data_IF_420649957558
#
_entry.id   IF_420649957558
#
_cell.length_a   1.000
_cell.length_b   1.000
_cell.length_c   1.000
_cell.angle_alpha   90.00
_cell.angle_beta   90.00
_cell.angle_gamma   90.00
#
_symmetry.space_group_name_H-M   'P 1'
#
loop_
_entity.id
_entity.type
_entity.pdbx_description
1 polymer ?
#
# COMPACT_ATOMS: atom_id res chain seq x y z
N UNK A 1 -12.81 2.54 -26.56
CA UNK A 1 -11.56 1.89 -26.21
C UNK A 1 -10.53 2.52 -26.25
N UNK A 2 -10.16 4.03 -26.86
CA UNK A 2 -9.32 4.88 -26.40
C UNK A 2 -9.47 5.85 -25.85
N UNK A 3 -10.77 5.69 -24.98
CA UNK A 3 -11.32 6.96 -24.25
C UNK A 3 -10.55 6.90 -22.43
N UNK A 4 -10.79 5.20 -22.08
CA UNK A 4 -9.93 4.89 -20.73
C UNK A 4 -8.93 5.52 -20.66
N UNK A 5 -7.70 5.01 -21.62
CA UNK A 5 -6.49 5.55 -21.69
C UNK A 5 -5.99 6.82 -21.50
N UNK A 6 -7.18 7.90 -22.22
CA UNK A 6 -7.30 8.89 -22.15
C UNK A 6 -7.50 9.62 -21.03
N UNK A 7 -8.48 9.10 -20.48
CA UNK A 7 -9.35 9.81 -18.85
C UNK A 7 -7.97 9.22 -17.73
N UNK A 8 -7.14 8.19 -17.69
CA UNK A 8 -6.44 8.19 -16.74
C UNK A 8 -5.13 7.95 -17.58
N UNK A 9 -4.28 8.39 -17.77
CA UNK A 9 -2.68 7.92 -18.28
C UNK A 9 -1.81 7.38 -17.04
N UNK A 10 -1.19 7.05 -17.16
CA UNK A 10 0.00 6.11 -16.22
C UNK A 10 0.78 7.05 -16.46
N UNK A 11 1.01 7.48 -14.91
CA UNK A 11 2.00 8.45 -14.45
C UNK A 11 2.52 8.11 -13.27
N UNK A 12 1.90 7.58 -12.00
CA UNK A 12 3.18 7.30 -10.51
C UNK A 12 2.62 5.63 -10.79
N UNK A 13 3.26 4.77 -10.93
CA UNK A 13 2.89 3.40 -11.17
C UNK A 13 3.87 3.04 -9.40
N UNK A 14 2.61 2.43 -8.79
CA UNK A 14 2.73 1.80 -7.80
C UNK A 14 2.76 0.70 -7.15
N UNK A 15 2.50 -0.37 -8.51
CA UNK A 15 2.68 -1.93 -8.17
C UNK A 15 2.91 -2.36 -9.77
N UNK A 16 3.65 -3.07 -10.00
CA UNK A 16 3.55 -3.82 -11.14
C UNK A 16 4.03 -5.21 -11.32
N UNK A 17 3.23 -6.27 -11.64
CA UNK A 17 3.73 -7.70 -11.84
C UNK A 17 3.06 -7.93 -13.09
N UNK A 18 3.65 -9.40 -13.45
CA UNK A 18 3.00 -10.04 -14.59
C UNK A 18 1.46 -10.13 -14.77
N UNK A 19 0.67 -10.17 -14.03
CA UNK A 19 -0.90 -10.25 -13.51
C UNK A 19 -2.11 -8.82 -13.46
N UNK A 20 -1.29 -7.75 -13.22
CA UNK A 20 -1.59 -6.65 -12.92
C UNK A 20 -0.60 -5.46 -12.69
N UNK A 21 -1.12 -4.11 -13.05
CA UNK A 21 -0.34 -2.83 -13.02
C UNK A 21 -1.53 -1.89 -12.43
N UNK A 22 -0.68 -1.55 -11.32
CA UNK A 22 -1.58 -0.18 -10.42
C UNK A 22 -0.91 0.70 -10.07
N UNK A 23 -1.50 2.28 -10.78
CA UNK A 23 -0.89 3.50 -10.78
C UNK A 23 -2.12 4.41 -10.31
N UNK A 24 -1.16 5.49 -10.07
CA UNK A 24 -1.93 7.23 -9.79
C UNK A 24 -1.97 7.70 -10.71
N UNK A 25 -2.96 8.87 -11.03
CA UNK A 25 -3.50 9.14 -11.91
C UNK A 25 -4.00 10.33 -11.56
N UNK A 26 -3.46 11.80 -11.84
CA UNK A 26 -4.75 12.94 -12.02
C UNK A 26 -6.56 13.01 -12.27
N UNK A 27 -7.00 13.16 -11.69
CA UNK A 27 -8.11 13.31 -12.18
C UNK A 27 -9.27 14.77 -11.77
N UNK A 28 -8.78 15.77 -12.60
CA UNK A 28 -9.30 17.08 -12.27
C UNK A 28 -8.88 17.55 -11.09
N UNK A 29 -8.75 17.56 -9.85
CA UNK A 29 -8.49 18.27 -8.38
C UNK A 29 -8.08 17.09 -7.97
N UNK A 30 -9.07 16.38 -7.81
CA UNK A 30 -8.31 14.41 -7.37
C UNK A 30 -7.35 13.90 -7.54
N UNK A 31 -6.59 12.69 -7.21
CA UNK A 31 -6.14 11.61 -7.26
C UNK A 31 -6.81 10.73 -7.28
N UNK A 32 -7.04 9.61 -8.44
CA UNK A 32 -7.20 8.40 -8.65
C UNK A 32 -6.16 7.19 -8.57
N UNK A 33 -6.78 6.27 -8.52
CA UNK A 33 -6.05 4.74 -8.27
C UNK A 33 -6.63 3.67 -9.57
N UNK A 34 -5.76 3.88 -10.33
CA UNK A 34 -6.32 2.57 -11.08
C UNK A 34 -5.58 1.74 -11.05
N UNK A 35 -6.41 0.32 -11.24
CA UNK A 35 -5.89 -0.83 -11.38
C UNK A 35 -6.49 -1.91 -12.47
N UNK A 36 -5.40 -2.05 -13.17
CA UNK A 36 -5.54 -2.50 -14.52
C UNK A 36 -4.78 -4.18 -14.68
N UNK A 37 -5.55 -5.54 -14.73
CA UNK A 37 -5.32 -6.58 -14.92
C UNK A 37 -5.25 -7.11 -16.39
N UNK A 38 -4.15 -7.44 -16.29
CA UNK A 38 -3.75 -8.15 -17.86
C UNK A 38 -4.88 -9.39 -18.51
N UNK A 39 -5.12 -9.20 -19.63
CA UNK A 39 -6.10 -9.65 -20.21
C UNK A 39 -5.20 -11.14 -21.22
N UNK A 40 -3.81 -11.24 -20.54
CA UNK A 40 -2.92 -12.58 -20.79
C UNK A 40 -2.66 -13.00 -19.37
N UNK A 41 -3.26 -12.66 -18.46
CA UNK A 41 -3.43 -13.75 -17.30
C UNK A 41 -4.55 -14.14 -16.67
N UNK A 42 -5.94 -13.97 -17.59
CA UNK A 42 -6.78 -15.16 -17.74
C UNK A 42 -7.14 -16.15 -18.24
N UNK A 43 -7.84 -17.05 -17.31
CA UNK A 43 -7.76 -18.72 -17.67
C UNK A 43 -8.52 -18.59 -19.38
N UNK A 44 -9.08 -19.40 -19.86
CA UNK A 44 -10.29 -19.61 -20.80
C UNK A 44 -11.25 -18.65 -20.94
N UNK A 45 -11.25 -17.71 -21.67
CA UNK A 45 -11.83 -16.31 -22.01
C UNK A 45 -12.96 -16.57 -22.12
N UNK A 46 -13.39 -17.43 -22.81
CA UNK A 46 -15.10 -18.17 -23.17
C UNK A 46 -15.37 -18.70 -21.48
N UNK A 47 -15.11 -19.00 -20.79
CA UNK A 47 -15.32 -19.59 -19.76
C UNK A 47 -15.69 -18.53 -18.55
N UNK A 48 -14.47 -17.77 -18.46
CA UNK A 48 -14.48 -16.28 -17.65
C UNK A 48 -15.07 -14.89 -18.39
N UNK A 49 -16.53 -15.60 -19.07
CA UNK A 49 -16.28 -14.07 -19.93
C UNK A 49 -17.91 -13.42 -19.26
N UNK A 50 -18.86 -14.52 -18.87
CA UNK A 50 -19.70 -14.45 -17.60
C UNK A 50 -19.21 -13.47 -16.27
N UNK A 51 -18.52 -14.14 -16.07
CA UNK A 51 -17.89 -13.82 -15.01
C UNK A 51 -17.38 -12.39 -14.76
N UNK A 52 -16.73 -12.35 -15.71
CA UNK A 52 -16.13 -10.65 -16.10
C UNK A 52 -17.02 -9.46 -16.63
N UNK A 53 -17.94 -10.16 -17.29
CA UNK A 53 -19.05 -9.11 -17.55
C UNK A 53 -19.89 -8.64 -15.85
N UNK A 54 -20.48 -10.06 -15.13
CA UNK A 54 -20.82 -9.73 -13.74
C UNK A 54 -20.04 -8.79 -12.99
N UNK A 55 -18.82 -9.00 -12.91
CA UNK A 55 -18.11 -7.72 -12.49
C UNK A 55 -17.85 -6.66 -12.80
N UNK A 56 -18.15 -6.05 -14.12
CA UNK A 56 -18.63 -5.05 -14.46
C UNK A 56 -19.86 -4.82 -14.21
N UNK A 57 -20.92 -5.43 -14.24
CA UNK A 57 -21.80 -5.08 -13.78
C UNK A 57 -22.37 -4.81 -12.28
N UNK A 58 -21.64 -5.26 -11.33
CA UNK A 58 -21.37 -5.18 -9.90
C UNK A 58 -20.48 -4.27 -9.38
N UNK A 59 -19.65 -3.76 -10.68
CA UNK A 59 -19.10 -2.13 -10.20
C UNK A 59 -19.44 -1.21 -10.35
N UNK A 60 -20.19 -1.30 -12.00
CA UNK A 60 -21.21 -0.02 -12.39
C UNK A 60 -22.22 0.19 -11.12
N UNK A 61 -22.95 -0.75 -10.61
CA UNK A 61 -24.20 -0.93 -9.17
C UNK A 61 -23.23 0.19 -8.10
N UNK A 62 -21.98 -0.69 -8.52
CA UNK A 62 -21.25 0.29 -6.70
C UNK A 62 -21.07 1.64 -7.07
N UNK A 63 -20.78 2.25 -8.10
CA UNK A 63 -20.38 3.41 -8.78
C UNK A 63 -21.67 4.27 -8.63
N UNK A 64 -22.78 3.83 -8.87
CA UNK A 64 -24.08 4.36 -9.35
C UNK A 64 -24.31 4.35 -7.88
N UNK A 65 -24.47 3.66 -6.79
CA UNK A 65 -24.82 3.45 -5.67
C UNK A 65 -24.50 4.58 -4.28
N UNK A 66 -22.88 4.67 -4.56
CA UNK A 66 -22.05 5.15 -3.34
C UNK A 66 -22.16 4.53 -2.05
N UNK A 67 -21.99 3.47 -1.57
CA UNK A 67 -22.21 2.67 -0.63
C UNK A 67 -21.22 3.43 0.46
N UNK A 68 -22.02 3.80 1.73
CA UNK A 68 -20.93 4.64 2.67
C UNK A 68 -20.03 3.82 3.13
N UNK A 69 -18.98 4.17 3.96
CA UNK A 69 -18.20 3.39 4.55
C UNK A 69 -17.05 2.80 3.79
N UNK A 70 -17.37 2.37 2.22
CA UNK A 70 -16.72 1.84 1.17
C UNK A 70 -15.92 3.26 0.55
N UNK A 71 -14.78 2.65 -0.26
CA UNK A 71 -14.34 3.71 -1.45
C UNK A 71 -14.40 4.00 -2.92
N UNK A 72 -14.70 5.34 -2.86
CA UNK A 72 -15.35 5.82 -3.89
C UNK A 72 -14.97 5.26 -4.80
N UNK A 73 -15.56 4.36 -6.01
CA UNK A 73 -14.89 4.08 -7.26
C UNK A 73 -15.85 4.60 -8.32
N UNK A 74 -14.98 5.00 -9.34
CA UNK A 74 -15.60 6.09 -10.47
C UNK A 74 -15.68 5.30 -11.77
N UNK A 75 -14.90 4.40 -11.77
CA UNK A 75 -15.14 3.88 -13.48
C UNK A 75 -14.76 2.62 -13.32
N UNK A 76 -15.08 1.57 -14.25
CA UNK A 76 -14.84 -0.04 -14.36
C UNK A 76 -15.20 -0.10 -15.85
N UNK A 77 -13.95 -0.58 -16.44
CA UNK A 77 -13.85 -1.12 -18.38
C UNK A 77 -12.46 -1.30 -19.11
N UNK A 78 -12.63 -1.67 -19.60
CA UNK A 78 -11.13 -1.92 -20.45
C UNK A 78 -10.41 -0.76 -20.92
N UNK A 79 -9.16 -1.06 -20.92
CA UNK A 79 -8.19 0.07 -21.10
C UNK A 79 -6.93 -0.81 -21.96
N UNK A 80 -7.29 -0.70 -23.45
CA UNK A 80 -6.74 -1.70 -24.17
C UNK A 80 -6.60 -3.01 -24.12
N UNK A 81 -6.01 -3.99 -23.51
CA UNK A 81 -5.99 -5.43 -23.31
C UNK A 81 -6.31 -5.46 -21.86
N UNK A 82 -6.50 -4.63 -20.92
CA UNK A 82 -6.80 -4.60 -19.42
C UNK A 82 -8.00 -4.68 -19.24
N UNK A 83 -8.25 -4.76 -18.44
CA UNK A 83 -9.71 -4.79 -17.27
C UNK A 83 -9.34 -3.62 -16.16
N UNK A 84 -9.78 -2.54 -15.90
CA UNK A 84 -9.51 -1.65 -15.10
C UNK A 84 -10.67 -1.08 -14.31
N UNK A 85 -9.97 -1.05 -13.48
CA UNK A 85 -11.13 -0.62 -11.98
C UNK A 85 -10.55 0.84 -11.73
N UNK A 86 -11.25 2.07 -10.97
CA UNK A 86 -10.71 3.01 -10.86
C UNK A 86 -11.73 3.63 -9.71
N UNK A 87 -10.78 3.81 -9.05
CA UNK A 87 -11.31 4.34 -7.51
C UNK A 87 -10.45 5.60 -7.03
N UNK A 88 -11.11 6.47 -6.32
CA UNK A 88 -10.33 7.62 -5.46
C UNK A 88 -9.31 7.01 -4.85
N UNK A 89 -8.47 7.86 -5.01
CA UNK A 89 -6.94 7.49 -3.87
C UNK A 89 -6.83 7.71 -2.92
N UNK A 90 -7.36 7.60 -2.11
CA UNK A 90 -6.53 7.55 -0.53
C UNK A 90 -5.26 7.53 0.13
N UNK A 91 -4.78 8.42 0.36
CA UNK A 91 -3.94 8.61 1.03
C UNK A 91 -3.70 8.43 2.49
N UNK A 92 -3.89 7.34 2.65
CA UNK A 92 -4.49 6.83 4.33
C UNK A 92 -3.29 7.33 5.18
N UNK A 93 -2.19 7.50 4.94
CA UNK A 93 -1.03 7.33 6.19
C UNK A 93 0.11 8.31 5.87
N UNK A 94 0.39 8.79 4.19
CA UNK A 94 1.25 9.31 3.95
C UNK A 94 1.78 10.74 4.04
N UNK A 95 0.61 11.76 4.68
CA UNK A 95 0.50 12.64 4.60
C UNK A 95 0.22 13.01 6.32
N UNK A 96 0.11 11.54 7.41
CA UNK A 96 0.24 11.64 8.65
C UNK A 96 1.54 12.17 9.01
N UNK A 97 1.23 13.31 9.91
CA UNK A 97 2.71 13.61 10.31
C UNK A 97 3.15 13.01 11.73
N UNK A 98 2.45 12.02 12.44
CA UNK A 98 2.66 10.83 12.95
C UNK A 98 1.80 9.75 12.29
N UNK A 99 2.35 8.91 11.87
CA UNK A 99 1.60 7.94 11.11
C UNK A 99 1.80 6.46 12.53
N UNK A 100 0.81 5.61 12.27
CA UNK A 100 0.95 4.25 12.87
C UNK A 100 2.06 3.29 12.53
N UNK A 101 2.78 3.35 13.36
CA UNK A 101 4.06 1.57 13.15
C UNK A 101 3.62 0.49 13.35
N UNK A 102 3.91 -0.31 11.77
CA UNK A 102 3.67 -1.62 11.98
C UNK A 102 4.50 -2.50 12.39
N UNK A 103 4.25 -2.72 13.80
CA UNK A 103 5.26 -3.52 14.43
C UNK A 103 5.10 -5.05 14.43
N UNK A 104 6.75 -5.84 14.11
CA UNK A 104 6.75 -7.31 14.00
C UNK A 104 6.39 -7.62 12.05
N UNK A 105 6.85 -6.64 11.39
CA UNK A 105 6.72 -6.91 10.07
C UNK A 105 7.17 -8.17 9.29
N UNK A 106 8.31 -8.77 10.46
CA UNK A 106 8.28 -10.43 9.89
C UNK A 106 7.05 -11.01 10.05
N UNK A 107 6.02 -11.19 10.50
CA UNK A 107 5.39 -11.67 11.09
C UNK A 107 4.02 -11.66 9.50
N UNK A 108 4.20 -10.69 8.67
CA UNK A 108 3.58 -10.52 7.71
C UNK A 108 4.64 -10.86 6.51
N UNK A 109 5.54 -11.50 6.38
CA UNK A 109 6.17 -11.76 5.74
C UNK A 109 6.92 -13.39 5.51
N UNK A 110 6.87 -14.05 3.80
CA UNK A 110 7.17 -15.60 3.90
C UNK A 110 8.96 -15.20 4.92
N UNK A 111 9.44 -16.45 5.13
CA UNK A 111 10.38 -16.64 6.28
C UNK A 111 11.57 -16.97 4.52
N UNK A 112 11.32 -16.84 3.56
CA UNK A 112 11.86 -16.63 1.93
C UNK A 112 12.19 -15.29 1.68
N UNK A 113 11.40 -14.19 2.22
CA UNK A 113 11.47 -12.82 1.75
C UNK A 113 12.75 -12.71 1.96
N UNK A 114 13.39 -11.62 1.14
CA UNK A 114 15.30 -11.20 1.00
C UNK A 114 14.97 -9.73 2.38
N UNK A 115 13.81 -9.33 2.92
CA UNK A 115 13.96 -8.67 3.97
C UNK A 115 13.57 -9.09 5.31
N UNK A 116 13.23 -10.62 4.91
CA UNK A 116 12.53 -11.10 6.82
C UNK A 116 13.74 -10.96 7.75
N UNK A 117 14.84 -11.45 7.89
CA UNK A 117 15.72 -11.24 8.67
C UNK A 117 16.27 -10.00 9.18
N UNK A 118 15.83 -9.20 8.28
CA UNK A 118 16.26 -7.85 8.69
C UNK A 118 15.13 -7.55 9.84
N UNK A 119 14.07 -7.38 9.14
CA UNK A 119 12.51 -6.97 10.01
C UNK A 119 12.94 -8.30 11.58
N UNK A 120 12.89 -9.44 11.31
CA UNK A 120 13.15 -10.26 12.79
C UNK A 120 14.22 -9.76 13.36
N UNK A 121 15.19 -9.20 12.96
CA UNK A 121 16.00 -8.98 14.39
C UNK A 121 15.76 -7.29 14.64
N UNK A 122 15.41 -6.51 13.98
CA UNK A 122 14.50 -5.07 14.16
C UNK A 122 13.70 -5.86 15.41
N UNK A 123 12.56 -6.61 15.32
CA UNK A 123 11.12 -7.29 16.29
C UNK A 123 12.18 -8.24 17.46
N UNK A 124 13.13 -8.61 17.09
CA UNK A 124 14.00 -9.13 18.36
C UNK A 124 14.82 -8.05 19.49
N UNK A 125 15.08 -7.10 18.27
CA UNK A 125 16.16 -5.88 19.72
C UNK A 125 15.04 -4.93 20.31
N UNK A 126 13.70 -4.94 19.44
CA UNK A 126 12.72 -4.42 20.20
C UNK A 126 12.12 -5.33 21.50
N UNK A 127 12.01 -6.52 21.37
CA UNK A 127 11.21 -7.07 22.32
C UNK A 127 12.69 -7.14 23.52
N UNK A 128 14.34 -7.64 23.78
CA UNK A 128 14.55 -6.74 24.09
C UNK A 128 15.19 -5.98 25.00
N UNK A 129 14.52 -4.75 24.44
CA UNK A 129 14.26 -3.94 25.01
C UNK A 129 12.87 -3.27 25.73
N UNK A 130 12.25 -4.23 25.59
CA UNK A 130 10.85 -4.33 26.01
C UNK A 130 9.88 -3.09 25.97
N UNK A 131 10.22 -2.75 24.56
CA UNK A 131 9.09 -1.84 23.73
C UNK A 131 7.87 -2.72 23.25
N UNK A 132 7.88 -3.67 22.52
CA UNK A 132 6.67 -4.35 22.05
C UNK A 132 5.30 -4.50 23.34
N UNK A 133 5.92 -4.67 24.74
CA UNK A 133 4.92 -4.42 25.61
C UNK A 133 4.15 -3.32 25.39
N UNK A 134 4.80 -2.22 24.89
CA UNK A 134 4.21 -0.84 25.64
C UNK A 134 2.50 0.07 24.57
N UNK A 135 1.98 0.57 25.02
CA UNK A 135 1.00 1.24 24.56
C UNK A 135 1.01 2.14 23.50
N UNK A 136 2.32 3.28 23.87
CA UNK A 136 2.89 4.07 23.61
C UNK A 136 3.53 4.40 22.19
N UNK A 137 3.74 3.55 21.83
CA UNK A 137 5.02 2.92 20.27
C UNK A 137 4.14 2.54 19.30
N UNK A 138 2.57 2.60 19.46
CA UNK A 138 2.04 2.79 18.17
C UNK A 138 2.16 3.79 17.31
N UNK A 139 2.69 4.58 17.22
CA UNK A 139 2.90 5.72 16.74
C UNK A 139 4.37 6.43 15.94
N UNK A 140 4.91 6.61 15.22
CA UNK A 140 6.55 7.03 14.69
C UNK A 140 6.81 7.99 15.60
N UNK A 141 6.05 8.68 16.29
CA UNK A 141 6.91 10.21 16.81
C UNK A 141 6.56 8.90 18.73
N UNK A 142 6.03 8.53 19.11
CA UNK A 142 5.70 7.36 20.61
C UNK A 142 6.90 7.19 20.32
N UNK A 143 7.30 5.91 19.44
CA UNK A 143 8.49 5.02 19.25
C UNK A 143 10.03 5.84 19.18
N UNK A 144 9.66 6.80 18.24
CA UNK A 144 11.00 7.23 18.48
C UNK A 144 11.55 8.59 19.51
N UNK A 145 10.49 8.88 20.54
CA UNK A 145 10.77 9.74 21.49
C UNK A 145 11.04 8.53 22.41
N UNK A 146 10.29 7.66 22.53
CA UNK A 146 10.97 6.39 23.52
C UNK A 146 12.28 5.77 23.54
N UNK A 147 12.65 6.01 21.93
CA UNK A 147 14.05 5.61 21.87
C UNK A 147 15.01 6.43 22.26
N UNK A 148 14.70 7.80 21.89
CA UNK A 148 15.75 8.80 22.12
C UNK A 148 15.81 9.06 23.50
N UNK A 149 14.36 8.70 24.54
CA UNK A 149 14.70 9.06 26.43
C UNK A 149 15.59 7.71 26.30
N UNK A 150 15.77 6.53 25.79
CA UNK A 150 16.49 5.08 25.97
C UNK A 150 17.88 5.74 25.70
N UNK A 151 18.50 6.87 25.01
CA UNK A 151 20.08 7.14 24.37
C UNK A 151 19.67 5.91 23.13
N UNK A 152 18.58 5.59 22.39
CA UNK A 152 18.93 5.08 21.46
C UNK A 152 17.99 5.29 20.20
N UNK A 153 18.28 5.32 18.94
CA UNK A 153 18.14 5.63 17.42
C UNK A 153 17.43 4.45 16.55
N UNK A 154 17.09 5.15 15.52
CA UNK A 154 17.00 3.97 14.55
C UNK A 154 17.68 4.17 13.03
N UNK A 155 18.44 3.31 12.76
CA UNK A 155 18.89 3.40 11.32
C UNK A 155 18.97 2.39 10.06
N UNK A 156 18.10 2.58 9.70
CA UNK A 156 17.63 1.68 8.51
C UNK A 156 16.45 0.78 9.33
N UNK A 157 16.97 -0.07 9.97
CA UNK A 157 15.75 -1.23 10.29
C UNK A 157 16.79 -1.65 11.35
N UNK A 158 17.80 -0.77 12.20
CA UNK A 158 18.60 -1.13 13.28
C UNK A 158 18.46 -0.71 14.22
N UNK A 159 18.54 -0.81 15.56
CA UNK A 159 18.22 0.35 16.66
C UNK A 159 19.83 0.05 17.37
N UNK A 160 20.38 1.71 17.27
CA UNK A 160 21.75 1.65 17.76
C UNK A 160 21.81 2.55 18.83
N UNK A 161 22.91 2.88 20.05
CA UNK A 161 23.27 3.91 20.30
C UNK A 161 23.16 5.14 20.08
N UNK A 162 22.76 5.88 20.46
CA UNK A 162 23.07 7.78 20.41
C UNK A 162 24.73 7.45 20.48
N UNK A 163 25.41 8.21 19.78
CA UNK A 163 26.87 8.39 19.78
C UNK A 163 27.13 9.51 20.13
N UNK A 164 27.30 9.49 21.11
CA UNK A 164 27.86 11.16 21.45
C UNK A 164 29.21 11.52 20.91
N UNK A 165 29.21 11.86 19.76
CA UNK A 165 30.73 12.59 19.54
C UNK A 165 30.83 13.75 20.01
N UNK A 166 31.67 14.28 21.02
CA UNK A 166 32.01 15.12 21.64
C UNK A 166 32.17 16.00 20.33
N UNK A 167 31.65 17.45 19.89
CA UNK A 167 31.87 18.35 19.04
C UNK A 167 33.28 18.79 20.03
N UNK A 168 34.28 18.84 19.24
CA UNK A 168 35.54 19.64 20.23
C UNK A 168 35.53 21.03 19.53
#
# INVERSE_FOLDING_TARGET
MLALMRAYPIEDVLREHDRLIVWKTAEGKNQVLVKAWRRSCWGDETLESPRLAKFCEDAEDFILTQPAGLNHLIDVGWLGHHLALVQEYVDAYTESQNPPILHRKETFLDPLHPRFAEYAQLSAREEELELLSRNDIGTRRGWEELLHTRGLRLEGTSIVPVSDSPSI
#
